data_IF_141182729852
#
_entry.id   IF_141182729852
#
_cell.length_a   1.000
_cell.length_b   1.000
_cell.length_c   1.000
_cell.angle_alpha   90.00
_cell.angle_beta   90.00
_cell.angle_gamma   90.00
#
_symmetry.space_group_name_H-M   'P 1'
#
loop_
_entity.id
_entity.type
_entity.pdbx_description
1 polymer ?
#
# COMPACT_ATOMS: atom_id res chain seq x y z
N UNK A 1 30.91 0.86 68.52
CA UNK A 1 31.23 1.35 69.83
C UNK A 1 32.05 -0.30 70.46
N UNK A 2 33.31 0.42 70.80
CA UNK A 2 34.78 -0.37 71.51
C UNK A 2 34.92 0.11 72.36
N UNK A 3 34.86 -1.06 73.55
CA UNK A 3 35.13 -0.37 74.83
C UNK A 3 36.29 -1.14 75.48
N UNK A 4 36.95 -0.91 75.82
CA UNK A 4 38.29 -2.24 76.64
C UNK A 4 37.81 -2.22 78.45
N UNK A 5 38.41 -3.47 78.98
CA UNK A 5 37.89 -3.77 80.15
C UNK A 5 38.44 -2.57 81.55
N UNK A 6 39.08 -1.30 80.80
CA UNK A 6 39.42 0.02 81.36
C UNK A 6 38.93 1.23 81.59
N UNK A 7 37.54 0.84 81.10
CA UNK A 7 36.45 1.34 81.30
C UNK A 7 36.31 2.57 79.98
N UNK A 8 37.07 2.64 79.15
CA UNK A 8 37.22 3.74 77.98
C UNK A 8 36.48 3.02 76.27
N UNK A 9 36.06 3.91 76.15
CA UNK A 9 35.03 3.64 74.20
C UNK A 9 35.66 4.63 73.58
N UNK A 10 35.88 3.99 72.37
CA UNK A 10 35.99 4.74 71.00
C UNK A 10 35.39 5.22 70.48
N UNK A 11 34.50 5.84 70.15
CA UNK A 11 33.81 5.67 68.88
C UNK A 11 34.08 6.21 67.65
N UNK A 12 34.43 4.99 66.40
CA UNK A 12 35.00 5.31 65.31
C UNK A 12 33.35 5.93 64.31
N UNK A 13 33.35 6.97 63.73
CA UNK A 13 32.29 6.80 62.57
C UNK A 13 33.10 6.12 61.32
N UNK A 14 31.89 4.95 61.24
CA UNK A 14 32.42 4.33 59.67
C UNK A 14 31.42 5.25 58.79
N UNK A 15 31.90 5.39 57.62
CA UNK A 15 31.33 6.42 57.09
C UNK A 15 30.78 5.49 56.15
N UNK A 16 29.67 5.25 55.44
CA UNK A 16 29.02 4.78 54.19
C UNK A 16 29.95 4.48 53.10
N UNK A 17 29.98 3.25 52.73
CA UNK A 17 30.74 3.12 51.55
C UNK A 17 30.32 2.92 50.36
N UNK A 18 28.77 3.34 50.28
CA UNK A 18 27.72 3.32 49.38
C UNK A 18 27.39 1.65 48.74
N UNK A 19 26.57 1.85 48.25
CA UNK A 19 25.93 0.53 48.05
C UNK A 19 26.63 -0.78 46.94
N UNK A 20 26.79 -1.51 47.12
CA UNK A 20 27.36 -2.51 45.82
C UNK A 20 26.29 -3.40 45.58
N UNK A 21 26.00 -3.16 44.46
CA UNK A 21 24.50 -3.83 43.72
C UNK A 21 25.11 -5.02 43.11
N UNK A 22 24.05 -6.06 42.90
CA UNK A 22 23.93 -7.26 42.32
C UNK A 22 22.71 -7.00 41.21
N UNK A 23 22.51 -7.36 39.93
CA UNK A 23 21.22 -7.12 39.19
C UNK A 23 20.50 -8.46 39.01
N UNK A 24 19.42 -8.83 39.39
CA UNK A 24 18.86 -9.78 38.57
C UNK A 24 18.50 -9.42 37.10
N UNK A 25 17.74 -10.81 36.28
CA UNK A 25 16.96 -10.34 34.85
C UNK A 25 16.23 -9.29 35.26
N UNK A 26 16.32 -8.83 32.93
CA UNK A 26 14.73 -7.88 32.99
C UNK A 26 13.94 -8.67 32.93
N UNK A 27 12.97 -8.33 33.88
CA UNK A 27 11.48 -8.42 33.26
C UNK A 27 10.69 -7.12 32.39
N UNK A 28 9.56 -7.88 31.50
CA UNK A 28 8.69 -6.91 31.55
C UNK A 28 7.87 -5.77 32.49
N UNK A 29 7.93 -4.90 32.86
CA UNK A 29 7.38 -3.81 33.48
C UNK A 29 6.05 -3.09 33.34
N UNK A 30 5.94 -2.72 31.73
CA UNK A 30 4.78 -1.96 31.53
C UNK A 30 5.02 -2.59 30.11
N UNK A 31 4.10 -1.54 28.78
CA UNK A 31 4.43 -1.77 27.37
C UNK A 31 5.38 -0.81 26.78
N UNK A 32 6.39 0.33 27.99
CA UNK A 32 7.31 1.02 27.10
C UNK A 32 8.59 0.67 28.04
N UNK A 33 8.38 -0.02 29.18
CA UNK A 33 9.76 -0.08 30.01
C UNK A 33 9.93 -1.82 30.22
N UNK A 34 11.21 -2.10 30.80
CA UNK A 34 11.54 -3.12 31.29
C UNK A 34 11.93 -2.88 32.68
N UNK A 35 12.17 -3.81 33.82
CA UNK A 35 12.72 -3.76 35.28
C UNK A 35 14.01 -4.47 35.30
N UNK A 36 14.64 -4.20 36.40
CA UNK A 36 15.49 -5.58 37.09
C UNK A 36 15.86 -5.03 38.45
N UNK A 37 15.27 -6.06 39.36
CA UNK A 37 16.01 -5.95 40.55
C UNK A 37 17.30 -5.80 40.57
N UNK A 38 17.50 -4.44 41.72
CA UNK A 38 19.16 -4.12 42.17
C UNK A 38 19.11 -4.70 43.68
N UNK A 39 19.67 -5.47 43.85
CA UNK A 39 20.30 -5.90 45.29
C UNK A 39 21.53 -5.59 45.87
N UNK A 40 21.69 -5.04 46.71
CA UNK A 40 22.89 -4.64 47.65
C UNK A 40 23.37 -5.79 48.73
N UNK A 41 24.65 -6.50 48.44
CA UNK A 41 24.90 -8.06 49.38
C UNK A 41 25.67 -6.95 50.14
N UNK A 42 25.57 -5.96 50.82
CA UNK A 42 26.14 -5.59 52.15
C UNK A 42 25.28 -5.26 52.98
N UNK A 43 24.24 -4.22 52.56
CA UNK A 43 23.20 -3.98 53.67
C UNK A 43 21.72 -4.32 53.44
N UNK A 44 21.78 -5.78 52.28
CA UNK A 44 20.80 -6.50 52.35
C UNK A 44 19.42 -4.93 51.48
N UNK A 45 19.53 -4.01 50.82
CA UNK A 45 18.84 -3.03 50.48
C UNK A 45 18.61 -3.30 48.96
N UNK A 46 17.18 -2.89 48.60
CA UNK A 46 16.87 -3.87 47.48
C UNK A 46 15.71 -2.43 46.59
N UNK A 47 15.96 -2.17 45.48
CA UNK A 47 15.46 -1.14 44.55
C UNK A 47 15.45 -1.95 43.21
N UNK A 48 14.72 -1.55 42.00
CA UNK A 48 14.55 -1.61 40.75
C UNK A 48 15.20 -0.57 39.95
N UNK A 49 15.85 -1.21 38.88
CA UNK A 49 16.20 -0.42 37.69
C UNK A 49 15.39 -0.40 36.52
N UNK A 50 14.92 0.67 36.17
CA UNK A 50 13.68 0.73 34.58
C UNK A 50 14.44 1.48 33.62
N UNK A 51 14.22 0.60 32.67
CA UNK A 51 14.69 0.76 31.12
C UNK A 51 13.95 0.79 30.16
N UNK A 52 13.69 1.42 29.04
CA UNK A 52 12.89 1.72 28.10
C UNK A 52 13.66 0.75 27.06
N UNK A 53 12.45 0.02 26.56
CA UNK A 53 12.42 -1.06 26.10
C UNK A 53 13.40 -0.70 24.11
N UNK A 54 14.32 -1.82 23.90
CA UNK A 54 15.02 -1.38 22.88
C UNK A 54 14.35 -3.01 21.47
N UNK A 55 13.14 -2.10 20.84
CA UNK A 55 12.90 -3.16 20.29
C UNK A 55 13.21 -3.84 18.87
N UNK A 56 13.55 -4.78 18.89
CA UNK A 56 13.71 -5.60 17.16
C UNK A 56 12.30 -5.69 16.34
N UNK A 57 12.85 -5.60 15.04
CA UNK A 57 11.11 -5.61 14.21
C UNK A 57 11.69 -7.29 13.42
N UNK A 58 10.57 -7.72 13.17
CA UNK A 58 10.20 -9.13 12.16
C UNK A 58 9.95 -8.27 10.80
N UNK A 59 9.93 -9.43 9.72
CA UNK A 59 9.44 -8.94 8.98
C UNK A 59 8.04 -8.33 8.46
N UNK A 60 7.51 -7.25 7.49
CA UNK A 60 6.16 -7.39 7.38
C UNK A 60 5.40 -8.39 6.53
N UNK A 61 4.26 -8.47 7.32
CA UNK A 61 2.58 -9.13 6.28
C UNK A 61 1.79 -8.65 6.38
N UNK A 62 0.86 -9.23 5.13
CA UNK A 62 -0.33 -8.88 4.90
C UNK A 62 -1.09 -8.87 5.90
N UNK A 63 -1.80 -8.61 6.90
CA UNK A 63 -2.70 -8.16 8.23
C UNK A 63 -4.25 -7.89 7.33
N UNK A 64 -4.30 -7.27 6.17
CA UNK A 64 -5.53 -6.71 6.17
C UNK A 64 -5.25 -6.26 4.33
N UNK A 65 -7.02 -5.54 4.37
CA UNK A 65 -6.59 -4.69 2.53
C UNK A 65 -5.82 -3.49 2.86
N UNK A 66 -5.90 -2.88 3.77
CA UNK A 66 -5.34 -1.64 4.48
C UNK A 66 -3.91 -1.54 5.11
N UNK A 67 -4.07 -2.65 5.89
CA UNK A 67 -2.21 -2.48 6.89
C UNK A 67 -1.95 -3.79 7.01
N UNK A 68 -0.24 -3.43 6.64
CA UNK A 68 0.39 -4.85 7.20
C UNK A 68 0.42 -4.95 8.42
N UNK A 69 1.34 -5.77 8.79
CA UNK A 69 2.06 -5.94 10.58
C UNK A 69 3.15 -6.88 10.52
N UNK A 70 3.56 -6.73 11.77
CA UNK A 70 4.96 -7.52 12.20
C UNK A 70 5.27 -7.44 13.77
N UNK A 71 5.59 -8.34 13.89
CA UNK A 71 6.03 -8.56 15.27
C UNK A 71 7.28 -7.43 15.77
N UNK A 72 7.07 -7.25 16.51
CA UNK A 72 7.61 -6.09 17.58
C UNK A 72 8.25 -6.41 18.95
N UNK A 73 9.76 -6.95 18.98
CA UNK A 73 10.14 -7.54 20.37
C UNK A 73 11.35 -7.12 21.36
N UNK A 74 11.26 -7.62 22.29
CA UNK A 74 12.19 -6.26 22.97
C UNK A 74 13.64 -7.84 23.65
N UNK A 75 14.59 -7.75 23.17
CA UNK A 75 15.36 -8.95 23.42
C UNK A 75 15.66 -8.90 24.65
N UNK A 76 15.51 -8.11 25.22
CA UNK A 76 16.40 -8.35 26.81
C UNK A 76 15.67 -8.41 28.03
N UNK A 77 14.23 -8.47 27.70
CA UNK A 77 13.30 -8.88 28.60
C UNK A 77 11.81 -9.84 28.27
N UNK A 78 11.86 -10.02 26.65
CA UNK A 78 11.30 -10.84 25.71
C UNK A 78 9.69 -10.68 25.76
N UNK A 79 9.93 -8.87 25.97
CA UNK A 79 8.34 -8.17 25.23
C UNK A 79 8.08 -8.43 24.12
N UNK A 80 6.86 -8.92 24.15
CA UNK A 80 6.50 -8.85 21.94
C UNK A 80 4.95 -7.70 22.11
N UNK A 81 5.36 -7.61 21.08
CA UNK A 81 3.64 -6.76 20.57
C UNK A 81 3.61 -6.66 19.53
N UNK A 82 2.75 -6.35 18.82
CA UNK A 82 2.48 -6.60 17.21
C UNK A 82 2.19 -4.43 16.79
N UNK A 83 3.52 -4.74 15.93
CA UNK A 83 3.11 -3.44 14.97
C UNK A 83 2.55 -3.52 13.97
N UNK A 84 1.64 -1.95 13.38
CA UNK A 84 0.77 -1.84 12.20
C UNK A 84 1.19 -1.09 11.59
N UNK A 85 1.35 -0.79 10.31
CA UNK A 85 1.46 0.08 9.27
C UNK A 85 0.88 0.03 7.94
N UNK A 86 0.62 0.89 7.11
CA UNK A 86 -0.59 1.05 6.01
C UNK A 86 0.28 0.90 5.25
N UNK A 87 -0.10 0.04 4.12
CA UNK A 87 0.70 -0.11 2.61
C UNK A 87 0.77 0.95 1.93
N UNK A 88 2.23 0.62 1.64
CA UNK A 88 2.87 1.85 0.63
C UNK A 88 2.66 0.96 -0.74
N UNK A 89 2.09 1.18 -2.07
CA UNK A 89 2.23 0.81 -3.03
C UNK A 89 2.72 1.66 -3.91
N UNK A 90 3.90 0.59 -4.63
CA UNK A 90 4.43 1.01 -6.37
C UNK A 90 3.00 0.87 -7.45
N UNK A 91 3.31 1.01 -8.51
CA UNK A 91 2.59 1.08 -9.33
C UNK A 91 2.98 0.09 -10.29
N UNK A 92 2.88 -0.40 -11.40
CA UNK A 92 3.06 -0.60 -12.50
C UNK A 92 2.17 0.22 -13.70
N UNK A 93 2.43 -0.23 -14.63
CA UNK A 93 1.83 0.46 -16.17
C UNK A 93 0.47 0.08 -16.33
N UNK A 94 -0.03 0.62 -16.85
CA UNK A 94 -1.38 0.33 -17.29
C UNK A 94 -1.75 -1.07 -18.25
N UNK A 95 -2.60 -1.72 -18.59
CA UNK A 95 -2.54 -2.70 -19.42
C UNK A 95 -4.03 -2.77 -19.82
N UNK A 96 -4.26 -3.51 -20.70
CA UNK A 96 -5.43 -3.95 -21.12
C UNK A 96 -6.16 -5.08 -20.30
N UNK A 97 -6.92 -4.99 -19.67
CA UNK A 97 -8.13 -6.12 -18.72
C UNK A 97 -9.29 -6.33 -19.50
N UNK A 98 -9.79 -5.79 -20.15
CA UNK A 98 -11.10 -5.95 -20.62
C UNK A 98 -11.43 -5.12 -22.32
N UNK A 99 -12.50 -4.62 -22.83
CA UNK A 99 -13.01 -4.28 -23.62
C UNK A 99 -13.25 -3.03 -23.15
N UNK A 100 -14.20 -3.04 -22.14
CA UNK A 100 -14.00 -1.61 -20.93
C UNK A 100 -13.50 -0.84 -20.06
N UNK A 101 -12.26 -1.64 -19.59
CA UNK A 101 -11.26 -1.17 -18.81
C UNK A 101 -9.89 -1.80 -19.26
N UNK A 102 -8.87 -0.85 -18.79
CA UNK A 102 -7.47 -1.45 -18.17
C UNK A 102 -7.03 -1.50 -16.66
N UNK A 103 -6.24 -2.12 -16.42
CA UNK A 103 -5.58 -2.10 -15.30
C UNK A 103 -4.17 -2.12 -14.98
N UNK A 104 -4.03 -1.94 -13.96
CA UNK A 104 -2.15 -1.88 -13.20
C UNK A 104 -2.06 -2.69 -12.16
N UNK A 105 -0.76 -3.46 -11.67
CA UNK A 105 -0.69 -4.01 -10.61
C UNK A 105 -0.37 -2.81 -9.78
N UNK A 106 -0.72 -3.04 -8.11
CA UNK A 106 -0.10 -2.58 -7.35
C UNK A 106 0.61 -3.32 -5.84
N UNK A 107 1.95 -3.17 -5.78
CA UNK A 107 2.69 -4.03 -5.00
C UNK A 107 3.45 -3.18 -3.90
N UNK A 108 2.43 -3.35 -2.32
CA UNK A 108 3.03 -3.27 -1.17
C UNK A 108 4.90 -3.42 -1.22
N UNK A 109 5.54 -2.37 -0.98
CA UNK A 109 7.28 -2.25 -0.84
C UNK A 109 7.39 -2.42 0.71
N UNK A 110 6.59 -2.81 1.39
CA UNK A 110 6.83 -3.33 2.52
C UNK A 110 6.07 -5.15 2.51
N UNK A 111 5.37 -5.31 2.49
CA UNK A 111 4.96 -6.82 2.83
C UNK A 111 4.71 -7.53 1.69
N UNK A 112 4.89 -6.94 0.22
CA UNK A 112 5.13 -7.51 -1.06
C UNK A 112 3.41 -7.52 -1.45
N UNK A 113 2.34 -7.59 -0.88
CA UNK A 113 1.09 -7.98 -1.29
C UNK A 113 0.72 -7.10 -2.39
N UNK A 114 0.07 -7.83 -3.54
CA UNK A 114 -0.18 -7.58 -4.92
C UNK A 114 -1.92 -7.21 -4.79
N UNK A 115 -2.26 -6.14 -5.34
CA UNK A 115 -3.69 -6.01 -5.97
C UNK A 115 -3.63 -5.19 -7.35
N UNK A 116 -4.89 -4.99 -7.87
CA UNK A 116 -4.94 -4.21 -8.97
C UNK A 116 -5.80 -2.87 -8.53
N UNK A 117 -5.49 -1.60 -9.95
CA UNK A 117 -6.16 -0.87 -9.93
C UNK A 117 -6.76 -0.80 -11.56
N UNK A 118 -7.97 -0.41 -11.29
CA UNK A 118 -8.68 -0.39 -12.66
C UNK A 118 -9.40 0.64 -13.24
N UNK A 119 -9.50 1.49 -14.30
CA UNK A 119 -9.91 2.45 -14.98
C UNK A 119 -11.24 2.00 -15.90
N UNK A 120 -11.59 2.70 -16.14
CA UNK A 120 -12.36 2.25 -17.76
C UNK A 120 -11.18 3.48 -18.74
N UNK A 121 -11.43 2.59 -20.33
CA UNK A 121 -10.67 3.28 -21.40
C UNK A 121 -11.03 4.85 -21.38
N UNK A 122 -10.03 5.67 -21.74
CA UNK A 122 -9.93 7.19 -22.50
C UNK A 122 -9.75 6.77 -23.65
N UNK A 123 -10.59 6.77 -24.44
CA UNK A 123 -9.95 6.39 -26.54
C UNK A 123 -9.89 7.88 -26.63
N UNK A 124 -8.93 7.70 -27.70
CA UNK A 124 -8.65 9.03 -28.81
C UNK A 124 -8.88 8.31 -30.32
N UNK A 125 -9.58 8.82 -31.23
CA UNK A 125 -9.98 8.84 -32.29
C UNK A 125 -9.06 9.34 -33.80
N UNK A 126 -9.05 8.47 -34.72
CA UNK A 126 -8.90 9.02 -35.78
C UNK A 126 -9.68 9.34 -36.88
N UNK A 127 -9.52 9.95 -37.83
CA UNK A 127 -10.29 10.19 -39.00
C UNK A 127 -11.03 9.32 -39.50
N UNK A 128 -12.18 9.46 -39.58
CA UNK A 128 -12.99 8.57 -40.51
C UNK A 128 -12.66 8.39 -41.70
N UNK A 129 -12.47 6.78 -42.27
CA UNK A 129 -11.99 6.41 -43.97
C UNK A 129 -12.93 5.90 -44.35
N UNK A 130 -12.90 5.86 -45.79
CA UNK A 130 -13.93 4.58 -46.32
C UNK A 130 -13.76 3.12 -45.65
N UNK A 131 -14.14 2.45 -45.21
CA UNK A 131 -14.22 0.78 -45.15
C UNK A 131 -14.73 0.05 -46.42
N UNK A 132 -16.08 0.02 -46.66
CA UNK A 132 -16.64 -0.78 -48.07
C UNK A 132 -17.50 0.36 -48.71
N UNK A 133 -18.80 -0.35 -49.35
CA UNK A 133 -19.94 0.80 -49.89
C UNK A 133 -20.73 1.06 -48.64
N UNK A 134 -21.13 0.76 -47.60
CA UNK A 134 -21.42 1.10 -46.61
C UNK A 134 -21.23 1.97 -45.36
N UNK A 135 -20.10 1.21 -45.20
CA UNK A 135 -20.09 1.75 -43.85
C UNK A 135 -18.52 2.41 -43.81
N UNK A 136 -17.93 3.34 -43.14
CA UNK A 136 -16.36 3.99 -42.84
C UNK A 136 -16.07 3.09 -41.53
N UNK A 137 -14.91 3.17 -41.60
CA UNK A 137 -14.08 3.14 -40.10
C UNK A 137 -12.73 4.20 -39.35
N UNK A 138 -12.42 3.76 -38.41
CA UNK A 138 -11.61 4.33 -38.05
C UNK A 138 -11.04 3.98 -36.96
N UNK A 139 -9.91 4.42 -36.55
CA UNK A 139 -9.17 3.99 -35.22
C UNK A 139 -9.42 4.34 -34.34
N UNK A 140 -9.24 3.43 -33.05
CA UNK A 140 -9.25 4.24 -31.76
C UNK A 140 -8.57 3.63 -30.61
N UNK A 141 -8.06 4.52 -30.23
CA UNK A 141 -6.59 4.22 -29.24
C UNK A 141 -6.74 4.47 -27.82
N UNK A 142 -6.63 3.95 -26.79
CA UNK A 142 -6.71 3.74 -25.69
C UNK A 142 -5.41 5.00 -25.01
N UNK A 143 -5.55 6.11 -24.66
CA UNK A 143 -4.12 7.12 -24.50
C UNK A 143 -3.13 6.50 -23.65
N UNK A 144 -4.07 5.73 -22.31
CA UNK A 144 -3.25 4.96 -21.13
C UNK A 144 -2.96 4.09 -20.93
N UNK A 145 -3.34 2.86 -21.90
CA UNK A 145 -2.69 1.45 -21.86
C UNK A 145 -2.38 0.93 -23.48
N UNK A 146 -2.69 1.71 -24.37
CA UNK A 146 -2.47 1.47 -25.94
C UNK A 146 -3.28 0.96 -26.49
N UNK A 147 -4.81 0.28 -25.58
CA UNK A 147 -5.13 -0.60 -26.74
C UNK A 147 -6.23 0.27 -27.64
N UNK A 148 -5.67 -0.57 -28.99
CA UNK A 148 -5.99 -0.06 -30.07
C UNK A 148 -7.39 -0.99 -31.10
N UNK A 149 -8.14 -0.76 -31.37
CA UNK A 149 -9.08 -1.10 -32.31
C UNK A 149 -9.87 -0.25 -33.21
N UNK A 150 -10.51 -0.83 -34.82
CA UNK A 150 -11.05 -0.10 -35.38
C UNK A 150 -12.67 -0.04 -35.01
N UNK A 151 -12.93 1.14 -34.98
CA UNK A 151 -14.42 1.48 -34.91
C UNK A 151 -15.19 1.47 -36.42
N UNK A 152 -16.51 1.06 -36.34
CA UNK A 152 -17.42 0.69 -37.63
C UNK A 152 -18.39 1.73 -37.80
N UNK A 153 -19.04 2.47 -38.78
CA UNK A 153 -19.94 3.35 -38.69
C UNK A 153 -20.63 2.89 -40.08
N UNK A 154 -22.09 3.63 -40.06
CA UNK A 154 -22.67 3.57 -41.28
C UNK A 154 -22.27 4.89 -42.13
N UNK A 155 -22.12 4.96 -43.23
CA UNK A 155 -21.92 6.43 -44.13
C UNK A 155 -23.39 7.15 -44.21
N UNK A 156 -22.85 8.12 -43.74
CA UNK A 156 -24.26 9.55 -43.34
C UNK A 156 -23.94 10.71 -44.08
N UNK A 157 -25.09 10.66 -45.55
CA UNK A 157 -25.00 11.97 -46.54
C UNK A 157 -26.51 12.95 -46.17
N UNK A 158 -26.33 13.82 -44.81
CA UNK A 158 -27.47 14.28 -44.32
C UNK A 158 -28.32 15.64 -45.53
N UNK A 159 -27.20 16.28 -46.23
CA UNK A 159 -27.35 17.01 -47.25
C UNK A 159 -27.84 16.58 -48.33
N UNK A 160 -27.84 15.32 -48.75
CA UNK A 160 -27.59 14.18 -49.89
C UNK A 160 -27.04 14.47 -51.10
N UNK A 161 -25.75 15.27 -51.19
CA UNK A 161 -25.06 15.55 -52.26
C UNK A 161 -24.19 14.19 -52.60
N UNK A 162 -24.50 13.27 -51.98
CA UNK A 162 -24.10 11.78 -52.54
C UNK A 162 -22.44 11.33 -52.01
N UNK A 163 -21.90 12.23 -50.87
CA UNK A 163 -20.89 12.42 -50.12
C UNK A 163 -21.33 11.67 -48.98
N UNK A 164 -20.19 11.16 -48.05
CA UNK A 164 -20.37 10.77 -46.84
C UNK A 164 -19.80 11.97 -46.23
N UNK A 165 -20.73 12.57 -44.68
CA UNK A 165 -20.40 13.98 -44.30
C UNK A 165 -19.05 14.10 -43.53
N UNK A 166 -18.90 11.90 -42.95
CA UNK A 166 -17.68 12.16 -41.40
C UNK A 166 -16.37 11.92 -42.56
N UNK A 167 -16.30 10.77 -43.85
CA UNK A 167 -15.31 10.23 -44.10
C UNK A 167 -15.05 10.67 -45.59
N UNK A 168 -16.10 11.76 -46.08
CA UNK A 168 -15.94 12.15 -47.50
C UNK A 168 -16.11 11.49 -49.24
N UNK A 169 -16.24 9.77 -48.39
CA UNK A 169 -16.58 8.85 -49.63
C UNK A 169 -17.57 9.34 -50.62
N UNK A 170 -17.83 8.88 -51.82
CA UNK A 170 -18.90 8.90 -52.68
C UNK A 170 -20.15 7.79 -51.89
N UNK A 171 -21.21 7.52 -51.50
CA UNK A 171 -22.11 6.72 -51.09
C UNK A 171 -22.66 6.58 -52.62
N UNK A 172 -23.35 5.51 -52.33
CA UNK A 172 -24.19 5.12 -53.32
C UNK A 172 -25.82 5.17 -52.88
N UNK A 173 -26.42 6.38 -53.75
CA UNK A 173 -27.57 6.97 -53.61
C UNK A 173 -28.67 5.12 -53.51
N UNK A 174 -29.10 5.17 -52.28
CA UNK A 174 -29.95 4.01 -52.47
C UNK A 174 -31.46 4.77 -53.27
N UNK A 175 -31.80 4.77 -54.64
CA UNK A 175 -33.04 4.71 -54.93
C UNK A 175 -33.82 3.98 -54.63
N UNK A 176 -34.89 3.98 -53.92
CA UNK A 176 -35.87 3.00 -53.49
C UNK A 176 -36.98 3.51 -54.52
N UNK A 177 -37.36 2.51 -55.47
CA UNK A 177 -38.60 2.82 -56.60
C UNK A 177 -39.63 2.80 -55.81
N UNK A 178 -40.24 3.52 -55.58
CA UNK A 178 -41.67 3.34 -54.99
C UNK A 178 -42.64 2.64 -55.92
N UNK A 179 -42.62 1.79 -56.10
CA UNK A 179 -43.94 0.84 -56.58
C UNK A 179 -44.78 1.40 -56.68
N UNK A 180 -45.36 2.23 -55.82
CA UNK A 180 -46.89 1.86 -55.65
C UNK A 180 -47.75 3.32 -56.46
N UNK A 181 -47.46 4.25 -57.97
CA UNK A 181 -48.02 4.93 -58.18
C UNK A 181 -48.33 4.68 -59.78
N UNK A 182 -48.59 3.22 -60.06
CA UNK A 182 -49.34 2.47 -61.06
C UNK A 182 -50.78 2.00 -60.81
N UNK A 183 -51.89 2.92 -60.53
CA UNK A 183 -52.84 2.58 -60.29
C UNK A 183 -53.87 3.86 -60.48
N UNK A 184 -54.28 3.66 -61.87
CA UNK A 184 -55.28 4.42 -62.69
C UNK A 184 -55.99 4.09 -64.23
#
# INVERSE_FOLDING_TARGET
EYSCDCGQSKRETIYATGHSYSYGSWEQYSTSQHRREAYCRNCGDSDYEYASHSMSYGSWSNHSDTQHSRTASCRTCGYSTTDYGSHSYSTGSWSKYSDTQHRRSKTCSGCGVSTYDYADHSYSYGSWTKADDVQHKRSKTCAVCGDSSTEYGNHKDTNADGVCDDCGANVALIVTWDASSNGG
#
